data_IF_001973067031
#
_entry.id   IF_001973067031
#
_cell.length_a   1.000
_cell.length_b   1.000
_cell.length_c   1.000
_cell.angle_alpha   90.00
_cell.angle_beta   90.00
_cell.angle_gamma   90.00
#
_symmetry.space_group_name_H-M   'P 1'
#
loop_
_entity.id
_entity.type
_entity.pdbx_description
1 polymer ?
#
# COMPACT_ATOMS: atom_id res chain seq x y z
N UNK A 1 -8.65 39.66 29.00
CA UNK A 1 -8.95 39.41 27.95
C UNK A 1 -8.71 38.24 27.32
N UNK A 2 -8.43 37.29 27.65
CA UNK A 2 -7.56 36.15 27.18
C UNK A 2 -8.18 35.74 25.45
N UNK A 3 -7.33 36.09 24.62
CA UNK A 3 -8.17 35.92 22.85
C UNK A 3 -7.31 34.14 22.72
N UNK A 4 -8.64 33.08 23.21
CA UNK A 4 -9.02 32.15 22.39
C UNK A 4 -8.62 32.20 21.09
N UNK A 5 -7.64 31.89 20.51
CA UNK A 5 -7.40 31.22 18.99
C UNK A 5 -8.15 29.96 19.35
N UNK A 6 -9.11 30.19 18.28
CA UNK A 6 -10.00 28.63 18.05
C UNK A 6 -9.19 27.96 16.86
N UNK A 7 -8.65 27.18 16.88
CA UNK A 7 -8.10 26.07 16.45
C UNK A 7 -8.83 25.95 15.32
N UNK A 8 -9.43 26.18 13.80
CA UNK A 8 -10.27 25.59 13.06
C UNK A 8 -9.88 23.93 13.28
N UNK A 9 -10.07 23.62 13.64
CA UNK A 9 -9.95 21.76 13.45
C UNK A 9 -10.94 21.37 11.98
N UNK A 10 -10.18 21.41 10.61
CA UNK A 10 -10.85 21.11 9.69
C UNK A 10 -11.24 19.45 9.84
N UNK A 11 -12.23 18.80 10.20
CA UNK A 11 -13.01 18.09 10.06
C UNK A 11 -12.58 16.88 9.01
N UNK A 12 -11.58 15.88 9.37
CA UNK A 12 -11.15 15.08 8.41
C UNK A 12 -12.09 14.70 7.59
N UNK A 13 -12.13 14.79 6.21
CA UNK A 13 -12.63 13.97 4.98
C UNK A 13 -12.50 13.31 4.02
N UNK A 14 -12.73 12.66 4.05
CA UNK A 14 -12.44 11.05 3.23
C UNK A 14 -12.16 11.58 1.45
N UNK A 15 -13.64 12.38 1.43
CA UNK A 15 -13.68 12.62 0.14
C UNK A 15 -12.73 13.93 -0.41
N UNK A 16 -11.80 14.73 0.48
CA UNK A 16 -11.27 15.51 -0.20
C UNK A 16 -10.19 15.55 -1.44
N UNK A 17 -10.49 15.89 -2.72
CA UNK A 17 -10.23 16.27 -3.80
C UNK A 17 -10.86 14.62 -3.85
N UNK A 18 -11.49 13.96 -4.02
CA UNK A 18 -11.97 12.64 -4.74
C UNK A 18 -12.56 13.04 -5.96
N UNK A 19 -13.52 13.96 -6.37
CA UNK A 19 -14.26 14.68 -7.46
C UNK A 19 -13.32 14.83 -8.45
N UNK A 20 -12.13 15.74 -8.48
CA UNK A 20 -11.24 16.72 -8.84
C UNK A 20 -10.40 15.71 -9.25
N UNK A 21 -9.99 14.31 -8.21
CA UNK A 21 -9.13 13.23 -8.94
C UNK A 21 -10.19 12.56 -10.29
N UNK A 22 -11.53 12.45 -9.97
CA UNK A 22 -12.78 11.86 -10.95
C UNK A 22 -12.24 12.55 -12.33
N UNK A 23 -11.94 13.76 -12.46
CA UNK A 23 -12.00 14.72 -13.02
C UNK A 23 -10.94 14.98 -13.91
N UNK A 24 -9.70 14.49 -13.34
CA UNK A 24 -7.87 14.85 -13.74
C UNK A 24 -7.99 13.76 -14.37
N UNK A 25 -8.35 12.38 -14.10
CA UNK A 25 -8.34 11.21 -14.35
C UNK A 25 -9.39 10.73 -15.59
N UNK A 26 -10.27 10.91 -15.72
CA UNK A 26 -11.26 11.22 -17.00
C UNK A 26 -12.32 10.35 -16.66
N UNK A 27 -12.27 9.62 -15.27
CA UNK A 27 -13.11 8.81 -14.59
C UNK A 27 -14.45 8.82 -14.82
N UNK A 28 -15.45 8.03 -14.75
CA UNK A 28 -17.13 8.32 -14.78
C UNK A 28 -17.17 8.75 -12.83
N UNK A 29 -17.99 9.76 -13.55
CA UNK A 29 -18.63 10.62 -11.79
C UNK A 29 -19.59 9.82 -11.00
N UNK A 30 -20.02 9.30 -10.25
CA UNK A 30 -20.86 9.04 -9.13
C UNK A 30 -20.16 8.96 -7.87
N UNK A 31 -21.25 10.19 -6.98
CA UNK A 31 -20.70 9.93 -5.68
C UNK A 31 -20.67 8.92 -4.91
N UNK A 32 -19.41 8.50 -4.63
CA UNK A 32 -19.29 6.99 -4.02
C UNK A 32 -19.14 6.68 -2.43
N UNK A 33 -19.97 5.53 -1.99
CA UNK A 33 -20.09 5.90 -0.84
C UNK A 33 -18.34 5.73 0.04
N UNK A 34 -17.76 5.82 1.05
CA UNK A 34 -16.35 5.74 1.42
C UNK A 34 -16.80 6.26 2.67
N UNK A 35 -16.65 4.67 3.17
CA UNK A 35 -17.11 4.19 5.03
C UNK A 35 -15.37 3.94 5.81
N UNK A 36 -14.69 4.48 6.33
CA UNK A 36 -13.75 4.67 7.46
C UNK A 36 -14.50 3.08 8.30
N UNK A 37 -13.66 1.75 8.61
CA UNK A 37 -13.99 1.05 9.34
C UNK A 37 -12.86 0.59 10.19
N UNK A 38 -13.43 0.45 11.42
CA UNK A 38 -12.30 0.20 12.55
C UNK A 38 -12.07 -1.39 13.35
N UNK A 39 -11.54 -1.90 13.13
CA UNK A 39 -11.05 -3.53 13.08
C UNK A 39 -9.94 -3.69 14.56
N UNK A 40 -10.51 -3.63 15.85
CA UNK A 40 -10.28 -4.15 16.96
C UNK A 40 -9.33 -5.27 16.65
N UNK A 41 -8.09 -5.54 17.26
CA UNK A 41 -7.78 -7.35 17.46
C UNK A 41 -7.34 -8.06 18.62
N UNK A 42 -7.12 -9.15 19.04
CA UNK A 42 -6.86 -9.87 20.47
C UNK A 42 -6.68 -9.41 21.16
N UNK A 43 -4.76 -8.53 20.48
CA UNK A 43 -3.58 -7.85 21.20
C UNK A 43 -3.72 -6.76 21.70
N UNK A 44 -5.45 -5.98 21.70
CA UNK A 44 -5.23 -4.86 21.58
C UNK A 44 -4.58 -3.77 20.29
N UNK A 45 -4.40 -4.05 19.68
CA UNK A 45 -4.10 -3.26 18.11
C UNK A 45 -5.47 -3.13 17.42
N UNK A 46 -5.56 -2.29 16.40
CA UNK A 46 -6.84 -2.24 15.52
C UNK A 46 -6.13 -1.77 14.15
N UNK A 47 -6.72 -1.76 12.77
CA UNK A 47 -7.08 -1.99 11.57
C UNK A 47 -7.62 -1.38 11.31
N UNK A 48 -7.75 -0.52 10.63
CA UNK A 48 -8.21 0.14 9.91
C UNK A 48 -8.37 -0.11 8.36
N UNK A 49 -9.66 0.27 7.73
CA UNK A 49 -10.00 -0.04 6.39
C UNK A 49 -11.22 1.15 5.84
N UNK A 50 -10.84 0.97 4.43
CA UNK A 50 -11.42 2.10 3.58
C UNK A 50 -12.55 1.41 2.78
N UNK A 51 -13.69 0.90 2.93
CA UNK A 51 -14.55 0.93 2.09
C UNK A 51 -15.35 1.76 0.99
N UNK A 52 -15.22 1.02 -0.04
CA UNK A 52 -16.16 1.82 -1.47
C UNK A 52 -16.78 1.24 -1.63
N UNK A 53 -18.31 1.88 -2.02
CA UNK A 53 -19.51 1.19 -2.41
C UNK A 53 -19.96 1.00 -1.18
N UNK A 54 -21.27 0.67 -1.11
CA UNK A 54 -22.42 -0.24 0.04
C UNK A 54 -22.90 -1.60 -0.62
N UNK A 55 -21.98 -2.40 -1.88
CA UNK A 55 -21.86 -3.47 -2.33
C UNK A 55 -21.03 -4.52 -1.29
N UNK A 56 -21.28 -5.73 -1.40
CA UNK A 56 -19.96 -6.52 -1.08
C UNK A 56 -18.59 -6.60 -1.71
N UNK A 57 -17.11 -6.11 -1.15
CA UNK A 57 -16.24 -5.66 -1.40
C UNK A 57 -15.68 -7.01 -3.11
N UNK A 58 -15.31 -6.57 -4.09
CA UNK A 58 -15.13 -7.59 -4.79
C UNK A 58 -13.17 -7.61 -4.89
N UNK A 59 -12.89 -6.49 -4.14
CA UNK A 59 -11.42 -6.78 -3.85
C UNK A 59 -10.96 -6.24 -2.42
N UNK A 60 -9.83 -6.97 -2.05
CA UNK A 60 -9.41 -6.48 -0.83
C UNK A 60 -7.75 -6.03 -1.89
N UNK A 61 -7.51 -3.90 -1.04
CA UNK A 61 -6.05 -3.91 -1.58
C UNK A 61 -5.21 -3.47 -0.01
N UNK A 62 -3.88 -4.01 -0.93
CA UNK A 62 -3.10 -3.98 0.39
C UNK A 62 -1.84 -2.84 0.04
N UNK A 63 -1.81 -1.31 0.37
CA UNK A 63 -1.04 -0.54 0.17
C UNK A 63 0.80 -0.98 0.20
N UNK A 64 1.91 -0.01 0.15
CA UNK A 64 2.91 -0.48 0.01
C UNK A 64 3.57 0.36 1.54
N UNK A 65 5.12 0.17 1.95
CA UNK A 65 5.58 0.84 2.52
C UNK A 65 5.75 2.39 2.66
N UNK A 66 5.02 3.46 3.91
CA UNK A 66 4.97 4.85 3.86
C UNK A 66 3.69 5.10 3.50
N UNK A 67 2.57 4.49 2.79
CA UNK A 67 1.14 4.44 1.93
C UNK A 67 0.39 4.44 2.92
N UNK A 68 -0.88 4.32 2.60
CA UNK A 68 -2.34 4.44 3.23
C UNK A 68 -3.34 3.60 2.57
N UNK A 69 -4.50 3.29 2.64
CA UNK A 69 -5.67 2.76 1.95
C UNK A 69 -5.64 3.87 0.98
N UNK A 70 -5.72 5.07 1.04
CA UNK A 70 -6.25 6.05 0.01
C UNK A 70 -5.44 6.08 -0.97
N UNK A 71 -4.04 5.40 -1.13
CA UNK A 71 -3.49 4.87 -2.49
C UNK A 71 -3.88 4.28 -3.62
N UNK A 72 -4.72 3.63 -3.34
CA UNK A 72 -5.97 2.83 -4.06
C UNK A 72 -7.35 3.66 -4.78
N UNK A 73 -7.35 5.14 -4.46
CA UNK A 73 -8.17 5.80 -4.73
C UNK A 73 -8.74 6.12 -6.16
N UNK A 74 -7.33 6.14 -6.95
CA UNK A 74 -7.54 6.88 -8.16
C UNK A 74 -7.52 5.35 -9.52
N UNK A 75 -7.38 4.33 -8.89
CA UNK A 75 -7.56 2.79 -9.33
C UNK A 75 -8.92 2.89 -9.19
N UNK A 76 -9.42 2.38 -8.28
CA UNK A 76 -10.84 2.53 -7.35
C UNK A 76 -11.68 2.78 -7.94
N UNK A 77 -11.78 4.61 -8.23
CA UNK A 77 -12.17 5.37 -9.66
C UNK A 77 -12.89 4.95 -10.44
N UNK A 78 -11.31 4.35 -11.52
CA UNK A 78 -11.27 4.34 -12.55
C UNK A 78 -12.35 2.96 -13.07
N UNK A 79 -11.90 1.75 -12.26
CA UNK A 79 -12.16 0.59 -11.81
C UNK A 79 -14.27 0.44 -11.52
N UNK A 80 -14.81 1.22 -10.63
CA UNK A 80 -15.94 1.58 -10.69
C UNK A 80 -16.40 0.08 -9.91
N UNK A 81 -15.57 -0.56 -8.75
CA UNK A 81 -16.26 -1.66 -8.50
C UNK A 81 -15.78 -1.54 -7.04
N UNK A 82 -17.08 -2.25 -6.33
CA UNK A 82 -16.77 -2.07 -4.52
C UNK A 82 -15.64 -2.89 -4.38
N UNK A 83 -14.63 -2.29 -3.53
CA UNK A 83 -13.28 -2.45 -2.71
C UNK A 83 -13.16 -2.01 -1.44
N UNK A 84 -12.52 -3.21 -0.48
CA UNK A 84 -12.12 -2.67 0.54
C UNK A 84 -10.15 -2.36 0.72
N UNK A 85 -9.74 -1.14 1.04
CA UNK A 85 -8.60 -0.84 0.89
C UNK A 85 -7.88 -0.58 2.41
N UNK A 86 -7.29 -1.75 3.01
CA UNK A 86 -6.58 -1.72 4.06
C UNK A 86 -5.38 -1.10 4.98
N UNK A 87 -5.75 -0.40 5.35
CA UNK A 87 -4.43 0.59 6.30
C UNK A 87 -3.86 -0.84 6.96
N UNK A 88 -2.04 -0.90 6.16
CA UNK A 88 -1.74 -1.91 7.00
C UNK A 88 -1.19 -1.57 8.47
N UNK A 89 -0.46 -2.73 9.61
CA UNK A 89 -0.05 -1.93 10.43
C UNK A 89 0.90 -0.85 10.44
N UNK A 90 0.66 -0.28 11.53
CA UNK A 90 1.79 0.59 11.78
C UNK A 90 1.37 1.96 10.48
N UNK A 91 0.47 1.50 9.55
CA UNK A 91 -0.41 2.68 8.89
C UNK A 91 -1.40 3.60 8.83
N UNK A 92 -1.36 4.42 8.02
CA UNK A 92 -2.83 5.40 8.08
C UNK A 92 -3.43 4.94 9.20
N UNK A 93 -4.83 5.10 9.17
CA UNK A 93 -5.23 4.76 10.41
C UNK A 93 -5.54 3.42 11.13
N UNK A 94 -4.33 2.75 11.29
CA UNK A 94 -4.20 1.76 12.44
C UNK A 94 -3.12 1.86 12.76
N UNK A 95 -3.41 0.79 14.46
CA UNK A 95 -2.73 1.13 15.48
C UNK A 95 -0.65 1.55 14.94
N UNK A 96 0.00 1.62 15.97
CA UNK A 96 1.47 1.82 15.57
C UNK A 96 1.71 0.91 16.50
N UNK A 97 2.64 -0.30 16.56
CA UNK A 97 3.50 -1.10 17.14
C UNK A 97 4.55 -0.42 18.00
N UNK A 98 4.53 -1.12 19.06
CA UNK A 98 6.17 -0.71 20.41
C UNK A 98 7.36 -1.72 19.37
N UNK A 99 7.17 -2.84 18.86
CA UNK A 99 8.02 -3.77 18.50
C UNK A 99 8.40 -3.34 17.10
N UNK A 100 7.72 -2.58 16.56
CA UNK A 100 7.97 -2.61 15.16
C UNK A 100 8.00 -3.13 14.35
N UNK A 101 7.27 -4.22 14.62
CA UNK A 101 6.86 -5.65 13.90
C UNK A 101 6.36 -5.42 12.70
N UNK A 102 6.26 -4.97 11.33
CA UNK A 102 5.90 -4.54 10.27
C UNK A 102 5.95 -5.79 9.08
N UNK A 103 6.46 -6.97 9.39
CA UNK A 103 6.96 -7.24 8.31
C UNK A 103 5.67 -8.41 7.61
N UNK A 104 6.02 -8.71 5.86
CA UNK A 104 4.75 -9.17 5.43
C UNK A 104 3.74 -10.84 6.05
N UNK A 105 4.68 -11.22 7.20
CA UNK A 105 4.07 -12.24 7.86
C UNK A 105 3.01 -11.92 8.77
N UNK A 106 3.70 -11.22 9.76
CA UNK A 106 2.57 -10.37 11.12
C UNK A 106 1.91 -9.66 10.43
N UNK A 107 1.50 -9.09 9.54
CA UNK A 107 1.22 -8.39 8.67
C UNK A 107 -0.21 -8.96 8.11
N UNK A 108 -0.07 -10.08 7.69
CA UNK A 108 -0.59 -10.84 6.85
C UNK A 108 -1.47 -11.83 7.68
N UNK A 109 -1.15 -12.04 8.99
CA UNK A 109 -1.58 -12.80 10.22
C UNK A 109 -3.04 -11.98 10.66
N UNK A 110 -2.60 -10.79 10.93
CA UNK A 110 -3.25 -9.37 11.51
C UNK A 110 -4.48 -9.14 10.53
N UNK A 111 -4.05 -9.09 8.70
CA UNK A 111 -5.33 -8.78 7.89
C UNK A 111 -6.14 -10.31 8.01
N UNK A 112 -5.76 -11.14 7.89
CA UNK A 112 -6.66 -12.86 7.74
C UNK A 112 -8.01 -12.31 8.96
N UNK A 113 -7.49 -12.41 10.37
CA UNK A 113 -8.43 -11.58 11.53
C UNK A 113 -9.00 -11.06 11.21
N UNK A 114 -8.96 -9.68 10.52
CA UNK A 114 -9.93 -8.94 9.70
C UNK A 114 -10.94 -9.20 8.40
N UNK A 115 -10.27 -9.50 7.56
CA UNK A 115 -11.07 -10.31 6.64
C UNK A 115 -11.74 -11.25 7.27
N UNK A 116 -11.34 -12.16 8.05
CA UNK A 116 -12.88 -12.97 8.69
C UNK A 116 -14.23 -12.40 9.50
N UNK A 117 -13.55 -11.48 10.09
CA UNK A 117 -14.52 -10.71 10.83
C UNK A 117 -15.66 -9.80 10.15
N UNK A 118 -15.05 -9.23 8.92
CA UNK A 118 -15.71 -8.60 7.44
C UNK A 118 -16.71 -9.66 7.13
N UNK A 119 -16.28 -10.52 7.21
CA UNK A 119 -17.07 -12.12 6.45
C UNK A 119 -16.69 -12.20 5.09
N UNK A 120 -15.72 -11.43 4.55
CA UNK A 120 -14.91 -11.83 2.97
C UNK A 120 -14.42 -12.85 2.22
N UNK A 121 -15.14 -13.62 1.05
CA UNK A 121 -14.62 -14.78 0.70
C UNK A 121 -14.85 -14.82 -0.96
N UNK A 122 -13.99 -15.57 -1.65
CA UNK A 122 -14.30 -15.27 -3.04
C UNK A 122 -13.36 -14.25 -3.98
N UNK A 123 -12.99 -13.39 -2.80
CA UNK A 123 -12.40 -11.89 -3.73
C UNK A 123 -11.40 -11.56 -4.42
N UNK A 124 -11.16 -10.87 -5.03
CA UNK A 124 -9.67 -10.41 -5.73
C UNK A 124 -8.98 -10.03 -4.51
N UNK A 125 -7.50 -10.17 -4.58
CA UNK A 125 -6.00 -9.60 -3.37
C UNK A 125 -5.30 -8.61 -4.81
N UNK A 126 -5.64 -7.45 -4.09
CA UNK A 126 -4.35 -6.89 -4.94
C UNK A 126 -3.54 -6.09 -3.96
N UNK A 127 -1.56 -6.44 -3.91
CA UNK A 127 -0.87 -5.42 -3.26
C UNK A 127 0.26 -5.14 -3.71
N UNK A 128 0.58 -3.81 -3.35
CA UNK A 128 1.74 -3.36 -3.44
C UNK A 128 2.50 -2.95 -2.94
N UNK A 129 4.50 -3.46 -3.09
CA UNK A 129 5.51 -3.51 -2.24
C UNK A 129 5.20 -4.54 -1.32
N UNK A 130 5.47 -3.85 0.23
CA UNK A 130 5.17 -4.18 1.20
C UNK A 130 3.79 -5.11 1.45
N UNK A 131 2.70 -4.76 0.80
CA UNK A 131 1.57 -5.14 0.72
C UNK A 131 1.36 -6.11 -0.20
N UNK A 132 2.36 -6.45 -1.03
CA UNK A 132 2.21 -7.42 -2.39
C UNK A 132 3.08 -8.75 -1.53
N UNK A 133 4.15 -8.22 -1.18
CA UNK A 133 4.54 -9.43 0.01
C UNK A 133 3.30 -9.85 1.43
N UNK A 134 2.91 -9.04 1.79
CA UNK A 134 1.56 -9.49 2.55
C UNK A 134 0.51 -10.14 1.46
N UNK A 135 0.63 -9.56 1.01
CA UNK A 135 -0.37 -10.78 -0.25
C UNK A 135 -0.27 -11.71 -0.62
N UNK A 136 0.96 -12.34 -1.17
CA UNK A 136 1.95 -13.33 -1.02
C UNK A 136 1.22 -14.53 -0.65
N UNK A 137 2.20 -14.37 1.13
CA UNK A 137 1.65 -15.18 2.19
C UNK A 137 0.26 -15.16 2.64
N UNK A 138 -0.06 -13.98 2.77
CA UNK A 138 -1.86 -13.78 3.11
C UNK A 138 -2.64 -14.80 2.31
N UNK A 139 -2.48 -15.18 0.85
CA UNK A 139 -2.70 -15.95 -0.31
C UNK A 139 -2.63 -17.64 0.03
N UNK A 140 -1.24 -18.18 0.55
CA UNK A 140 -0.70 -18.81 0.77
C UNK A 140 -1.74 -19.60 1.92
N UNK A 141 -1.39 -18.60 3.08
CA UNK A 141 -2.43 -19.18 4.72
C UNK A 141 -3.35 -19.32 4.94
N UNK A 142 -4.33 -18.00 3.81
CA UNK A 142 -6.25 -18.20 3.48
C UNK A 142 -6.15 -18.47 2.44
N UNK A 143 -5.99 -19.12 1.59
CA UNK A 143 -6.45 -19.15 0.16
C UNK A 143 -7.90 -19.20 -0.12
N UNK A 144 -8.44 -19.83 0.73
CA UNK A 144 -10.14 -20.10 0.50
C UNK A 144 -10.55 -18.32 0.47
N UNK A 145 -9.99 -17.26 0.94
CA UNK A 145 -10.51 -15.87 0.81
C UNK A 145 -10.39 -15.53 -0.56
N UNK A 146 -9.34 -16.16 -1.52
CA UNK A 146 -9.23 -15.19 -2.61
C UNK A 146 -9.73 -15.89 -4.10
N UNK A 147 -10.24 -15.02 -4.62
CA UNK A 147 -10.65 -15.63 -6.03
C UNK A 147 -9.00 -15.42 -7.34
N UNK A 148 -8.42 -14.61 -6.94
CA UNK A 148 -7.08 -14.43 -7.65
C UNK A 148 -6.31 -12.82 -6.78
N UNK A 149 -4.82 -13.35 -7.50
CA UNK A 149 -4.14 -12.57 -6.53
C UNK A 149 -3.33 -11.30 -7.59
N UNK A 150 -2.81 -10.38 -7.20
CA UNK A 150 -2.20 -9.31 -7.99
C UNK A 150 -1.23 -8.35 -7.21
N UNK A 151 0.01 -8.85 -7.62
CA UNK A 151 1.40 -8.28 -7.08
C UNK A 151 1.74 -6.65 -7.70
N UNK A 152 1.89 -6.05 -7.47
CA UNK A 152 2.16 -4.88 -7.59
C UNK A 152 3.53 -4.70 -7.50
N UNK A 153 4.41 -4.28 -8.37
CA UNK A 153 6.14 -4.25 -8.44
C UNK A 153 6.92 -4.22 -7.38
N UNK A 154 6.84 -5.94 -6.75
CA UNK A 154 7.34 -6.38 -5.94
C UNK A 154 7.79 -8.34 -6.31
N UNK A 155 8.47 -8.68 -5.49
CA UNK A 155 8.65 -10.14 -5.30
C UNK A 155 10.00 -11.04 -4.20
N UNK A 156 9.11 -11.94 -4.28
CA UNK A 156 9.95 -12.60 -2.81
C UNK A 156 11.31 -12.11 -2.33
N UNK A 157 12.16 -11.69 -3.39
CA UNK A 157 13.94 -11.35 -3.96
C UNK A 157 13.98 -9.90 -3.21
N UNK A 158 12.87 -9.72 -3.23
CA UNK A 158 13.35 -7.87 -2.53
C UNK A 158 14.26 -7.91 -1.87
N UNK A 159 14.82 -8.24 -0.93
CA UNK A 159 15.64 -7.87 0.01
C UNK A 159 16.91 -7.69 -0.61
N UNK A 160 17.09 -8.90 -1.20
CA UNK A 160 18.37 -9.22 -2.82
C UNK A 160 18.39 -8.42 -3.54
N UNK A 161 17.54 -7.81 -3.98
CA UNK A 161 17.35 -6.57 -5.01
C UNK A 161 17.69 -5.43 -4.59
N UNK A 162 17.00 -4.48 -3.44
CA UNK A 162 17.84 -3.90 -2.46
C UNK A 162 18.90 -3.66 -2.72
N UNK A 163 19.50 -5.02 -2.19
CA UNK A 163 21.44 -4.99 -1.81
C UNK A 163 21.96 -4.87 -3.16
N UNK A 164 21.04 -4.76 -4.41
CA UNK A 164 21.71 -4.28 -5.88
C UNK A 164 21.79 -3.17 -6.07
N UNK A 165 20.85 -2.32 -5.46
CA UNK A 165 20.20 -0.77 -6.02
C UNK A 165 20.83 0.07 -5.61
N UNK A 166 21.44 1.00 -6.23
CA UNK A 166 21.93 2.22 -6.15
C UNK A 166 20.79 2.96 -5.21
N UNK A 167 21.54 4.03 -4.93
CA UNK A 167 20.79 4.93 -3.78
C UNK A 167 20.19 5.72 -4.84
N UNK A 168 20.43 5.91 -5.81
CA UNK A 168 19.66 6.62 -6.98
C UNK A 168 18.16 5.66 -7.47
N UNK A 169 18.37 4.59 -7.24
CA UNK A 169 17.14 3.57 -7.81
C UNK A 169 16.59 3.49 -6.80
N UNK A 170 16.90 3.53 -5.27
CA UNK A 170 16.03 3.59 -4.07
C UNK A 170 15.53 4.79 -3.83
N UNK A 171 15.52 5.88 -4.93
CA UNK A 171 15.13 7.48 -4.81
C UNK A 171 13.01 7.08 -4.93
N UNK A 172 13.21 6.32 -5.36
CA UNK A 172 11.63 5.60 -5.57
C UNK A 172 11.23 5.54 -4.41
N UNK A 173 11.47 5.21 -3.12
CA UNK A 173 10.99 4.76 -1.87
C UNK A 173 11.44 6.13 -0.69
N UNK A 174 11.73 6.96 -1.46
CA UNK A 174 12.59 8.24 -0.83
C UNK A 174 11.27 9.01 0.28
N UNK A 175 10.08 8.75 -0.51
CA UNK A 175 9.25 9.26 0.63
C UNK A 175 9.54 9.20 1.76
N UNK A 176 9.99 7.76 2.34
CA UNK A 176 10.23 7.53 3.49
C UNK A 176 11.49 8.10 3.93
N UNK A 177 12.20 8.61 3.36
CA UNK A 177 13.34 9.22 4.07
C UNK A 177 13.57 10.46 4.16
N UNK A 178 12.59 11.22 3.98
CA UNK A 178 12.35 12.64 4.17
C UNK A 178 12.49 12.98 6.16
N UNK A 179 12.38 14.26 6.48
CA UNK A 179 12.11 14.29 8.08
C UNK A 179 10.94 14.11 8.74
N UNK A 180 10.91 13.26 9.79
CA UNK A 180 10.11 13.03 10.54
C UNK A 180 9.37 13.69 11.06
N UNK A 181 9.42 15.31 11.15
CA UNK A 181 8.49 16.31 11.41
C UNK A 181 8.64 17.47 10.35
N UNK A 182 7.38 17.80 10.36
CA UNK A 182 7.18 19.20 9.37
C UNK A 182 6.36 20.83 9.76
N UNK A 183 6.98 21.44 9.67
CA UNK A 183 6.09 22.76 10.46
C UNK A 183 4.64 23.34 9.88
N UNK A 184 4.33 22.14 8.50
CA UNK A 184 3.01 22.71 8.20
C UNK A 184 3.00 21.28 7.37
N UNK A 185 1.37 20.93 6.98
CA UNK A 185 1.23 20.23 5.70
C UNK A 185 1.85 20.53 4.47
N UNK A 186 1.42 22.16 4.04
CA UNK A 186 2.29 22.27 2.90
C UNK A 186 3.34 21.98 2.88
N UNK A 187 4.58 22.35 3.84
CA UNK A 187 5.79 21.75 3.76
C UNK A 187 6.05 20.36 3.19
N UNK A 188 5.22 19.71 3.61
CA UNK A 188 4.96 17.99 3.27
C UNK A 188 4.67 17.90 1.77
N UNK A 189 3.66 18.96 0.98
CA UNK A 189 3.19 18.94 -0.14
C UNK A 189 4.21 19.57 -0.45
N UNK A 190 4.63 20.25 -0.86
CA UNK A 190 6.21 21.19 -1.17
C UNK A 190 7.16 20.20 -1.30
N UNK A 191 7.62 19.66 -0.37
CA UNK A 191 8.54 18.01 0.06
C UNK A 191 8.54 16.77 -1.18
N UNK A 192 7.05 16.45 -1.20
CA UNK A 192 6.00 15.51 -2.10
C UNK A 192 6.32 16.10 -3.87
N UNK A 193 6.18 17.52 -4.13
CA UNK A 193 6.00 17.54 -5.02
C UNK A 193 7.35 17.87 -5.87
N UNK A 194 8.79 18.27 -5.18
CA UNK A 194 10.25 18.19 -5.51
C UNK A 194 10.24 16.59 -6.06
N UNK A 195 10.28 15.64 -5.34
CA UNK A 195 10.35 14.43 -5.33
C UNK A 195 9.57 13.74 -6.70
N UNK A 196 8.51 14.07 -6.81
CA UNK A 196 7.52 13.71 -8.27
C UNK A 196 7.30 14.62 -9.05
N UNK A 197 8.35 15.37 -9.90
CA UNK A 197 7.67 16.40 -10.36
C UNK A 197 7.12 16.65 -11.59
N UNK A 198 6.86 15.10 -12.39
CA UNK A 198 6.12 14.74 -13.19
C UNK A 198 4.94 14.33 -12.71
N UNK A 199 4.55 13.95 -11.14
CA UNK A 199 3.32 14.08 -10.74
C UNK A 199 1.79 15.12 -10.59
N UNK A 200 0.42 14.82 -11.05
CA UNK A 200 -0.24 15.93 -11.04
C UNK A 200 -0.29 16.57 -9.55
N UNK A 201 0.09 17.72 -9.18
CA UNK A 201 -0.06 18.13 -7.97
C UNK A 201 -1.41 18.19 -7.16
N UNK A 202 -2.30 17.88 -8.07
CA UNK A 202 -3.92 17.75 -7.44
C UNK A 202 -3.81 16.39 -6.36
N UNK A 203 -3.04 15.37 -7.43
CA UNK A 203 -3.12 13.81 -6.59
C UNK A 203 -1.99 13.89 -5.61
N UNK A 204 -0.29 14.60 -5.39
CA UNK A 204 0.09 15.38 -4.70
C UNK A 204 -0.92 15.60 -2.97
N UNK A 205 -1.27 16.26 -3.31
CA UNK A 205 -1.72 17.21 -2.59
C UNK A 205 -2.93 16.33 -1.53
N UNK A 206 -3.45 15.25 -2.64
CA UNK A 206 -4.53 14.14 -2.08
C UNK A 206 -3.94 13.08 -1.27
N UNK A 207 -2.94 12.82 -1.51
CA UNK A 207 -1.81 11.59 -0.99
C UNK A 207 -1.43 12.09 0.76
N UNK A 208 -1.05 13.38 0.41
CA UNK A 208 -0.23 14.10 1.06
C UNK A 208 -1.96 14.37 2.51
N UNK A 209 -2.76 14.89 2.13
CA UNK A 209 -3.73 15.40 3.41
C UNK A 209 -4.14 13.73 4.47
N UNK A 210 -4.44 12.76 3.36
CA UNK A 210 -4.79 11.66 3.75
C UNK A 210 -3.64 11.02 4.44
N UNK A 211 -2.36 11.11 4.40
CA UNK A 211 -1.02 10.14 5.00
C UNK A 211 -0.61 11.56 5.85
N UNK A 212 -1.41 12.40 6.30
CA UNK A 212 -0.49 13.61 7.30
C UNK A 212 -1.32 13.06 8.21
N UNK A 213 -0.80 13.43 9.83
CA UNK A 213 -1.30 14.02 10.71
C UNK A 213 -0.33 15.15 11.41
N UNK A 214 -1.34 16.01 12.62
CA UNK A 214 -0.38 17.01 13.52
C UNK A 214 -0.27 15.79 14.49
N UNK A 215 0.81 16.41 15.23
CA UNK A 215 1.10 15.88 16.11
C UNK A 215 1.01 16.29 17.44
N UNK A 216 0.44 15.91 18.89
CA UNK A 216 0.60 16.85 19.98
C UNK A 216 1.44 18.07 20.05
N UNK A 217 2.67 18.22 19.64
CA UNK A 217 3.85 19.60 19.64
C UNK A 217 3.33 20.31 18.63
N UNK A 218 2.33 20.12 18.21
CA UNK A 218 1.68 21.02 16.32
C UNK A 218 2.64 20.94 15.41
N UNK A 219 3.64 20.48 15.46
CA UNK A 219 4.37 19.66 13.94
C UNK A 219 3.42 18.53 12.75
N UNK A 220 3.28 18.68 11.75
CA UNK A 220 3.15 17.80 11.35
C UNK A 220 4.30 16.46 10.54
N UNK A 221 3.64 15.45 10.34
CA UNK A 221 4.20 14.69 9.54
C UNK A 221 3.42 13.34 9.44
N UNK A 222 3.73 12.44 8.58
CA UNK A 222 3.40 10.97 8.37
C UNK A 222 2.44 9.86 9.31
N UNK A 223 1.32 10.01 8.63
CA UNK A 223 0.65 8.49 9.39
C UNK A 223 1.38 7.00 9.47
N UNK A 224 2.29 6.74 8.74
CA UNK A 224 3.10 5.93 9.21
C UNK A 224 3.71 5.55 10.25
N UNK A 225 4.50 4.78 10.85
CA UNK A 225 5.26 4.48 12.24
C UNK A 225 6.67 4.55 11.62
N UNK A 226 7.86 4.75 12.25
CA UNK A 226 9.02 4.44 11.69
C UNK A 226 9.39 3.37 11.02
N UNK A 227 9.95 2.92 9.56
CA UNK A 227 9.85 1.71 9.39
C UNK A 227 11.46 1.60 9.29
N UNK A 228 12.10 2.68 9.84
CA UNK A 228 13.35 2.42 10.38
C UNK A 228 13.82 1.89 11.68
N UNK A 229 14.42 0.85 12.01
CA UNK A 229 14.84 0.50 13.78
C UNK A 229 15.50 1.87 14.57
N UNK A 230 14.67 1.93 15.81
CA UNK A 230 15.38 2.77 16.85
C UNK A 230 16.01 3.40 16.76
N UNK A 231 17.32 3.89 16.29
CA UNK A 231 19.07 4.54 16.81
C UNK A 231 19.42 3.49 17.77
N UNK A 232 20.30 2.44 17.37
CA UNK A 232 21.01 1.51 18.59
C UNK A 232 19.94 0.55 18.70
N UNK A 233 19.03 -0.12 17.47
CA UNK A 233 17.96 -0.99 17.31
C UNK A 233 18.23 -1.65 16.14
N UNK A 234 19.53 -1.45 15.27
CA UNK A 234 19.88 -2.04 14.06
C UNK A 234 19.31 -3.37 14.01
N UNK A 235 18.95 -3.81 13.28
CA UNK A 235 19.27 -5.40 13.33
C UNK A 235 20.86 -6.19 13.66
N UNK A 236 21.09 -6.87 14.17
CA UNK A 236 22.45 -7.32 14.05
C UNK A 236 22.72 -8.07 12.99
N UNK A 237 23.67 -8.10 12.04
CA UNK A 237 24.02 -9.36 11.01
C UNK A 237 23.05 -10.60 11.53
N UNK A 238 23.00 -11.02 12.21
CA UNK A 238 22.46 -12.27 12.62
C UNK A 238 20.85 -12.48 12.19
N UNK A 239 20.32 -11.30 13.07
CA UNK A 239 19.17 -11.13 12.46
C UNK A 239 18.78 -10.49 11.20
N UNK A 240 19.47 -10.23 10.62
CA UNK A 240 19.44 -9.06 8.79
C UNK A 240 19.21 -10.90 8.40
N UNK A 241 20.21 -11.62 8.63
CA UNK A 241 20.21 -12.79 7.87
C UNK A 241 19.04 -13.78 8.16
N UNK A 242 18.44 -14.02 9.26
CA UNK A 242 17.16 -14.62 10.10
C UNK A 242 16.05 -14.32 9.03
N UNK A 243 15.93 -12.47 9.05
CA UNK A 243 15.11 -11.83 8.21
C UNK A 243 15.06 -12.74 6.34
N UNK A 244 16.58 -12.42 5.80
CA UNK A 244 16.67 -12.70 4.29
C UNK A 244 16.12 -14.33 4.13
N UNK A 245 16.34 -15.38 5.20
CA UNK A 245 15.96 -16.55 4.96
C UNK A 245 14.53 -16.89 5.04
N UNK A 246 13.88 -15.91 6.28
CA UNK A 246 12.30 -15.59 5.81
C UNK A 246 11.72 -15.05 4.98
N UNK A 247 12.11 -14.48 4.08
CA UNK A 247 11.92 -14.04 2.95
C UNK A 247 12.04 -14.58 1.88
N UNK A 248 12.65 -15.68 2.06
CA UNK A 248 13.01 -16.92 1.05
C UNK A 248 11.51 -17.80 1.33
N UNK A 249 11.21 -17.72 2.15
CA UNK A 249 9.98 -18.22 2.80
C UNK A 249 8.38 -17.76 1.94
N UNK A 250 8.65 -16.41 1.52
CA UNK A 250 7.71 -15.79 0.20
C UNK A 250 7.65 -16.92 -0.94
N UNK A 251 8.61 -17.28 -1.35
CA UNK A 251 9.05 -17.83 -2.39
C UNK A 251 7.81 -19.42 -2.12
N UNK A 252 7.97 -20.05 -1.72
CA UNK A 252 7.25 -21.62 -1.11
C UNK A 252 5.82 -20.78 -0.97
N UNK A 253 5.61 -20.14 -0.71
CA UNK A 253 4.19 -19.27 -0.06
C UNK A 253 3.65 -19.34 -1.65
N UNK A 254 4.40 -18.64 -2.55
CA UNK A 254 4.10 -18.35 -3.98
C UNK A 254 4.21 -20.11 -4.59
N UNK A 255 4.76 -21.14 -4.29
CA UNK A 255 4.51 -22.54 -4.68
C UNK A 255 2.98 -22.76 -4.27
N UNK A 256 2.43 -22.39 -2.80
CA UNK A 256 1.09 -22.93 -2.49
C UNK A 256 0.46 -21.89 -3.08
N UNK A 257 0.12 -20.92 -3.37
CA UNK A 257 -0.60 -20.45 -3.86
C UNK A 257 -1.64 -21.03 -5.36
N UNK A 258 -3.17 -20.91 -4.96
CA UNK A 258 -3.74 -22.44 -6.07
C UNK A 258 -4.63 -21.40 -6.63
N UNK A 259 -4.40 -20.09 -6.94
CA UNK A 259 -5.45 -19.51 -7.50
C UNK A 259 -4.34 -18.60 -8.34
N UNK A 260 -5.15 -17.90 -9.60
CA UNK A 260 -4.55 -17.10 -10.74
C UNK A 260 -3.68 -16.26 -9.77
N UNK A 261 -2.42 -15.75 -10.54
CA UNK A 261 -1.54 -14.95 -9.92
C UNK A 261 -1.50 -14.12 -10.78
N UNK A 262 -1.01 -12.60 -10.74
CA UNK A 262 -0.70 -11.30 -11.81
C UNK A 262 0.51 -10.90 -11.04
N UNK A 263 1.51 -11.16 -11.91
CA UNK A 263 2.66 -9.94 -11.17
C UNK A 263 2.34 -8.66 -11.98
N UNK A 264 2.52 -7.49 -11.68
CA UNK A 264 2.40 -6.38 -12.98
C UNK A 264 3.63 -5.78 -12.32
N UNK A 265 4.82 -5.02 -13.34
CA UNK A 265 5.76 -4.50 -12.70
C UNK A 265 5.61 -2.91 -13.55
N UNK A 266 6.45 -1.70 -12.95
CA UNK A 266 6.41 -0.70 -13.69
C UNK A 266 7.59 -0.78 -14.35
N UNK A 267 7.61 -0.48 -15.81
CA UNK A 267 8.47 0.02 -16.81
C UNK A 267 9.69 0.42 -16.45
N UNK A 268 9.90 1.21 -15.97
CA UNK A 268 10.71 2.30 -15.52
C UNK A 268 11.38 1.47 -14.30
N UNK A 269 11.05 0.86 -13.44
CA UNK A 269 11.29 0.11 -12.02
C UNK A 269 11.93 -0.47 -12.22
N UNK A 270 12.91 -0.87 -11.09
CA UNK A 270 13.87 -1.65 -10.94
C UNK A 270 14.03 -2.79 -9.91
N UNK A 271 12.58 -2.94 -9.22
CA UNK A 271 12.34 -3.73 -8.24
C UNK A 271 12.06 -5.56 -8.88
N UNK A 272 11.79 -5.41 -9.81
CA UNK A 272 11.35 -6.49 -10.18
C UNK A 272 12.16 -6.41 -11.76
N UNK A 273 12.95 -7.81 -11.93
CA UNK A 273 13.47 -8.28 -12.56
C UNK A 273 13.05 -9.33 -13.56
N UNK A 274 13.56 -9.52 -14.98
CA UNK A 274 13.14 -10.71 -15.56
C UNK A 274 13.03 -11.97 -14.91
N UNK A 275 14.31 -11.80 -14.01
CA UNK A 275 14.57 -13.11 -13.32
C UNK A 275 13.87 -13.67 -12.28
N UNK A 276 13.08 -12.35 -11.59
CA UNK A 276 11.78 -12.42 -10.81
C UNK A 276 10.63 -12.72 -11.70
N UNK A 277 10.32 -12.53 -12.64
CA UNK A 277 9.52 -13.04 -13.37
C UNK A 277 9.09 -14.10 -13.42
N UNK A 278 10.44 -14.82 -14.37
CA UNK A 278 10.66 -16.23 -14.43
C UNK A 278 10.52 -17.01 -13.63
N UNK A 279 10.85 -16.58 -12.57
CA UNK A 279 10.73 -17.64 -11.07
C UNK A 279 9.34 -17.18 -10.84
N UNK A 280 8.90 -16.71 -10.87
CA UNK A 280 7.39 -16.75 -10.54
C UNK A 280 6.83 -17.87 -11.75
N UNK A 281 7.04 -17.54 -12.76
CA UNK A 281 6.71 -18.62 -13.70
C UNK A 281 6.99 -19.55 -13.62
N UNK A 282 7.98 -20.16 -12.66
CA UNK A 282 8.14 -21.45 -12.95
C UNK A 282 7.70 -21.88 -11.60
N UNK A 283 7.33 -21.28 -10.59
CA UNK A 283 6.49 -21.70 -9.48
C UNK A 283 4.94 -21.60 -9.20
N UNK A 284 4.61 -20.58 -9.24
CA UNK A 284 3.58 -20.35 -9.97
C UNK A 284 2.26 -21.10 -10.74
N UNK A 285 1.52 -21.55 -10.15
CA UNK A 285 0.38 -22.98 -11.27
C UNK A 285 -0.49 -22.04 -12.57
N UNK A 286 -0.56 -20.63 -12.30
CA UNK A 286 -1.21 -19.94 -13.06
C UNK A 286 -1.00 -18.57 -12.94
N UNK A 287 0.09 -18.23 -13.79
CA UNK A 287 1.08 -16.89 -14.22
C UNK A 287 0.52 -16.24 -15.02
N UNK A 288 0.53 -14.77 -14.75
CA UNK A 288 0.56 -13.32 -16.25
C UNK A 288 1.22 -12.93 -15.22
N UNK A 289 2.09 -12.02 -16.11
CA UNK A 289 2.96 -11.13 -16.06
C UNK A 289 2.80 -9.44 -17.00
N UNK A 290 2.43 -8.88 -16.65
CA UNK A 290 2.81 -7.42 -17.03
C UNK A 290 3.11 -6.32 -16.76
N UNK A 291 3.82 -5.88 -17.82
CA UNK A 291 5.00 -4.10 -17.55
C UNK A 291 3.85 -3.19 -18.06
N UNK A 292 3.74 -2.45 -17.13
CA UNK A 292 3.06 -0.79 -16.82
C UNK A 292 4.13 0.30 -17.78
N UNK A 293 4.24 0.32 -19.04
CA UNK A 293 5.49 1.37 -19.38
C UNK A 293 4.90 2.83 -19.01
N UNK A 294 6.77 3.62 -18.56
CA UNK A 294 6.21 4.86 -18.17
C UNK A 294 6.09 4.88 -16.39
N UNK A 295 5.54 3.68 -15.80
CA UNK A 295 5.37 3.93 -14.55
C UNK A 295 6.68 3.25 -13.47
N UNK A 296 7.03 4.27 -12.26
CA UNK A 296 8.06 3.83 -11.70
C UNK A 296 7.65 2.64 -10.70
N UNK A 297 7.82 2.62 -9.23
CA UNK A 297 7.59 1.33 -8.22
C UNK A 297 6.44 2.06 -8.17
N UNK A 298 5.42 3.29 -7.90
CA UNK A 298 4.22 3.08 -7.50
C UNK A 298 3.17 3.27 -8.50
N UNK A 299 3.02 2.15 -8.72
CA UNK A 299 2.70 1.59 -10.94
C UNK A 299 1.00 2.94 -10.13
N UNK A 300 0.17 2.37 -9.73
CA UNK A 300 -0.97 2.92 -9.33
C UNK A 300 -0.91 4.41 -9.27
N UNK A 301 -0.14 4.81 -8.52
CA UNK A 301 0.00 6.75 -8.53
C UNK A 301 0.50 6.96 -9.85
N UNK A 302 1.75 6.60 -10.69
CA UNK A 302 1.97 6.78 -11.74
C UNK A 302 1.49 7.02 -12.97
N UNK A 303 0.67 5.51 -12.83
CA UNK A 303 -0.07 5.09 -14.51
C UNK A 303 -1.51 4.62 -14.07
N UNK A 304 -2.24 4.86 -13.13
CA UNK A 304 -3.87 4.49 -12.31
C UNK A 304 -4.20 4.43 -13.57
N UNK A 305 -4.82 4.98 -14.84
CA UNK A 305 -5.43 4.57 -16.13
C UNK A 305 -5.03 2.78 -16.51
N UNK A 306 -3.82 2.90 -16.83
CA UNK A 306 -3.72 1.49 -17.53
C UNK A 306 -3.00 0.66 -16.34
N UNK A 307 -3.48 0.78 -14.67
CA UNK A 307 -3.50 -0.03 -13.75
C UNK A 307 -4.84 -1.04 -13.88
N UNK A 308 -5.71 0.26 -13.76
CA UNK A 308 -6.99 0.23 -13.95
C UNK A 308 -7.69 -0.16 -14.53
N UNK A 309 -7.19 -0.37 -15.70
CA UNK A 309 -7.66 -1.02 -17.17
C UNK A 309 -7.01 -2.60 -17.20
N UNK A 310 -5.87 -2.67 -16.54
CA UNK A 310 -5.21 -4.30 -16.44
C UNK A 310 -6.24 -4.93 -15.45
N UNK A 311 -6.24 -4.12 -14.60
CA UNK A 311 -7.04 -5.03 -13.07
C UNK A 311 -8.51 -5.65 -13.63
N UNK A 312 -9.00 -4.27 -14.18
CA UNK A 312 -9.98 -4.56 -14.80
C UNK A 312 -10.84 -5.91 -15.43
N UNK A 313 -9.74 -6.03 -16.66
CA UNK A 313 -9.28 -7.22 -17.49
C UNK A 313 -9.51 -8.67 -16.86
N UNK A 314 -8.47 -8.61 -15.44
CA UNK A 314 -7.92 -9.50 -15.17
C UNK A 314 -8.72 -9.90 -14.40
N UNK A 315 -9.63 -9.30 -13.51
CA UNK A 315 -10.54 -9.54 -12.57
C UNK A 315 -11.87 -9.73 -12.82
N UNK A 316 -12.06 -9.63 -14.36
CA UNK A 316 -13.33 -10.00 -14.68
C UNK A 316 -13.98 -11.63 -14.84
#
# INVERSE_FOLDING_TARGET
>A
MECQMSVSTESYNEKHLLKETAELLGAPWSDPTLTREHWDLDDGSMISSLRWGDADPQIVMLHGGGQNAHTWDAVGLLMGKPFVAIDLPGHGHSSWREDKEYWPFTSAESIAVVLDRMGVKNVALVGMSMGGLTAIHLASIRPELFSRVVIVDVTPSQMEQMKKMSEADRGTVALTSGPDRYESRQAMIDATAALAPNRPALLIERGVVHNSKQFEDGQWGWRYDSLRPPEGQELTPEQEKEQEESFKQLWTDVDQINVPIMLVRGGASVFVTTEHSDEFARRAKDFRFEIVEGAGHSVQSDRPVELAALLTDYLS
#
